data_IF_875908310696
#
_entry.id   IF_875908310696
#
_cell.length_a   1.000
_cell.length_b   1.000
_cell.length_c   1.000
_cell.angle_alpha   90.00
_cell.angle_beta   90.00
_cell.angle_gamma   90.00
#
_symmetry.space_group_name_H-M   'P 1'
#
loop_
_entity.id
_entity.type
_entity.pdbx_description
1 polymer ?
#
# COMPACT_ATOMS: atom_id res chain seq x y z
N UNK A 1 -19.42 13.21 7.79
CA UNK A 1 -18.31 12.49 8.38
C UNK A 1 -18.65 11.06 9.13
N UNK A 2 -18.33 10.20 8.34
CA UNK A 2 -18.11 8.54 8.30
C UNK A 2 -17.38 8.57 9.83
N UNK A 3 -17.54 8.46 10.77
CA UNK A 3 -16.31 7.40 12.01
C UNK A 3 -16.16 5.99 11.61
N UNK A 4 -15.12 5.79 11.67
CA UNK A 4 -14.47 4.49 11.62
C UNK A 4 -15.32 3.09 12.45
N UNK A 5 -15.93 3.69 13.23
CA UNK A 5 -16.64 3.13 14.01
C UNK A 5 -18.30 2.96 13.77
N UNK A 6 -18.32 2.93 12.51
CA UNK A 6 -19.63 2.84 11.32
C UNK A 6 -19.64 1.73 11.06
N UNK A 7 -18.32 1.01 10.34
CA UNK A 7 -18.04 -0.03 10.58
C UNK A 7 -18.50 -1.76 11.44
N UNK A 8 -18.90 -1.28 12.34
CA UNK A 8 -19.21 -2.23 13.46
C UNK A 8 -20.99 -1.90 14.01
N UNK A 9 -21.54 -1.54 13.42
CA UNK A 9 -22.89 -0.51 13.95
C UNK A 9 -23.71 -1.50 12.78
N UNK A 10 -25.02 -2.61 13.49
CA UNK A 10 -25.71 -3.67 13.05
C UNK A 10 -26.74 -3.03 11.61
N UNK A 11 -26.56 -1.93 11.03
CA UNK A 11 -26.90 -1.75 10.01
C UNK A 11 -26.56 -1.66 8.48
N UNK A 12 -25.16 -2.66 8.50
CA UNK A 12 -24.37 -3.39 7.21
C UNK A 12 -24.55 -4.17 7.12
N UNK A 13 -25.56 -5.43 7.44
CA UNK A 13 -26.24 -6.10 6.79
C UNK A 13 -27.24 -5.78 5.96
N UNK A 14 -27.93 -5.16 6.14
CA UNK A 14 -29.29 -4.75 5.29
C UNK A 14 -28.83 -3.38 3.97
N UNK A 15 -27.38 -3.08 3.55
CA UNK A 15 -27.11 -2.41 2.52
C UNK A 15 -26.18 -3.00 1.86
N UNK A 16 -26.31 -3.82 1.07
CA UNK A 16 -25.05 -4.14 -0.11
C UNK A 16 -23.90 -3.22 -0.43
N UNK A 17 -24.47 -2.05 -0.87
CA UNK A 17 -23.41 -1.15 -1.24
C UNK A 17 -22.41 -1.19 0.03
N UNK A 18 -22.74 -0.95 0.76
CA UNK A 18 -21.74 -0.28 2.06
C UNK A 18 -20.89 -1.69 2.51
N UNK A 19 -21.57 -2.98 2.08
CA UNK A 19 -20.63 -3.89 2.09
C UNK A 19 -19.54 -4.11 1.60
N UNK A 20 -19.77 -3.87 0.11
CA UNK A 20 -18.88 -3.74 -1.32
C UNK A 20 -18.16 -2.35 -0.67
N UNK A 21 -18.75 -1.61 -0.61
CA UNK A 21 -17.29 -0.41 -0.25
C UNK A 21 -16.29 -0.65 0.74
N UNK A 22 -16.68 -1.32 2.50
CA UNK A 22 -16.21 -1.70 3.23
C UNK A 22 -15.17 -2.86 2.91
N UNK A 23 -15.14 -3.90 1.96
CA UNK A 23 -14.79 -4.91 1.56
C UNK A 23 -13.36 -4.28 0.67
N UNK A 24 -13.91 -3.51 -0.15
CA UNK A 24 -12.67 -3.14 -0.85
C UNK A 24 -11.87 -2.29 -0.16
N UNK A 25 -12.07 -1.68 0.58
CA UNK A 25 -11.29 -1.23 1.37
C UNK A 25 -10.76 -1.87 2.17
N UNK A 26 -10.61 -2.44 2.82
CA UNK A 26 -9.98 -3.53 3.71
C UNK A 26 -9.20 -4.24 2.69
N UNK A 27 -9.64 -4.79 1.30
CA UNK A 27 -8.27 -5.05 0.24
C UNK A 27 -7.19 -4.23 -0.24
N UNK A 28 -7.85 -3.15 -0.52
CA UNK A 28 -6.68 -2.21 -0.69
C UNK A 28 -5.43 -1.89 0.32
N UNK A 29 -6.61 -1.44 1.47
CA UNK A 29 -5.70 -1.39 3.00
C UNK A 29 -4.31 -2.49 2.62
N UNK A 30 -4.55 -3.81 2.88
CA UNK A 30 -4.50 -4.73 2.64
C UNK A 30 -3.18 -5.18 1.99
N UNK A 31 -3.47 -4.62 0.82
CA UNK A 31 -3.07 -5.16 -0.95
C UNK A 31 -2.23 -4.16 -0.53
N UNK A 32 -2.36 -2.77 -0.18
CA UNK A 32 -1.05 -1.94 -0.02
C UNK A 32 0.00 -1.97 1.14
N UNK A 33 -0.21 -2.59 2.16
CA UNK A 33 0.67 -2.79 3.10
C UNK A 33 1.34 -4.01 2.25
N UNK A 34 1.02 -5.01 1.77
CA UNK A 34 1.86 -5.76 1.31
C UNK A 34 2.53 -5.43 0.19
N UNK A 35 2.39 -4.28 -0.63
CA UNK A 35 2.53 -3.85 -1.64
C UNK A 35 3.58 -3.10 -0.91
N UNK A 36 3.72 -2.19 0.06
CA UNK A 36 4.95 -1.49 0.44
C UNK A 36 5.99 -2.33 0.90
N UNK A 37 6.03 -3.44 1.88
CA UNK A 37 6.91 -4.40 2.31
C UNK A 37 7.38 -4.73 0.53
N UNK A 38 6.97 -5.44 -0.02
CA UNK A 38 7.26 -5.63 -1.81
C UNK A 38 8.43 -4.63 -1.82
N UNK A 39 7.88 -3.25 -1.94
CA UNK A 39 8.77 -2.64 -2.54
C UNK A 39 9.98 -2.17 -1.17
N UNK A 40 9.72 -2.35 -0.05
CA UNK A 40 10.79 -2.55 0.89
C UNK A 40 12.16 -3.37 0.60
N UNK A 41 11.50 -4.91 -0.11
CA UNK A 41 12.30 -5.67 -0.45
C UNK A 41 12.66 -5.45 -1.51
N UNK A 42 12.23 -4.86 -2.43
CA UNK A 42 13.04 -4.28 -4.15
C UNK A 42 14.25 -3.56 -3.59
N UNK A 43 13.71 -2.65 -2.94
CA UNK A 43 15.05 -1.72 -2.69
C UNK A 43 16.25 -2.54 -1.44
N UNK A 44 16.27 -2.86 -0.26
CA UNK A 44 17.10 -3.79 -0.69
C UNK A 44 17.72 -5.00 -1.55
N UNK A 45 16.90 -5.49 -2.40
CA UNK A 45 17.85 -6.44 -3.35
C UNK A 45 18.40 -5.26 -4.23
N UNK A 46 17.87 -4.14 -4.79
CA UNK A 46 18.88 -3.34 -5.28
C UNK A 46 20.30 -2.45 -4.48
N UNK A 47 20.31 -2.76 -3.61
CA UNK A 47 21.53 -2.23 -3.00
C UNK A 47 22.09 -3.21 -2.83
N UNK A 48 21.59 -4.88 -2.22
CA UNK A 48 22.73 -5.73 -2.36
C UNK A 48 23.10 -6.15 -3.30
N UNK A 49 22.64 -6.21 -5.19
CA UNK A 49 22.99 -6.25 -6.57
C UNK A 49 24.24 -5.07 -6.75
N UNK A 50 24.05 -4.14 -5.75
CA UNK A 50 25.08 -2.83 -6.54
C UNK A 50 26.72 -3.55 -6.04
N UNK A 51 26.48 -4.09 -5.19
CA UNK A 51 28.57 -4.73 -5.13
C UNK A 51 28.84 -5.71 -6.01
N UNK A 52 27.76 -6.47 -6.48
CA UNK A 52 27.99 -7.45 -7.64
C UNK A 52 28.18 -7.20 -8.98
N UNK A 53 27.17 -5.95 -9.46
CA UNK A 53 26.69 -5.63 -10.88
C UNK A 53 26.65 -3.92 -10.87
N UNK A 54 27.91 -3.40 -11.22
CA UNK A 54 27.81 -2.22 -11.45
C UNK A 54 26.74 -1.63 -13.09
N UNK A 55 26.21 -1.39 -12.55
CA UNK A 55 25.08 -1.10 -13.73
C UNK A 55 25.08 0.95 -13.38
N UNK A 56 25.01 1.43 -14.65
CA UNK A 56 25.15 3.03 -14.80
C UNK A 56 23.56 3.44 -14.46
N UNK A 57 22.99 2.52 -14.12
CA UNK A 57 21.37 2.77 -14.27
C UNK A 57 21.11 2.56 -12.43
N UNK A 58 21.67 2.28 -11.35
CA UNK A 58 21.46 1.92 -9.72
C UNK A 58 21.11 2.68 -9.53
N UNK A 59 21.31 4.23 -9.27
CA UNK A 59 20.78 5.14 -8.85
C UNK A 59 19.65 5.55 -9.40
N UNK A 60 18.78 5.57 -10.37
CA UNK A 60 17.94 5.58 -10.74
C UNK A 60 16.91 4.28 -10.30
N UNK A 61 17.06 3.33 -10.08
CA UNK A 61 16.55 2.04 -9.72
C UNK A 61 16.04 2.04 -8.37
N UNK A 62 16.83 2.64 -7.66
CA UNK A 62 17.07 3.22 -6.19
C UNK A 62 16.04 4.07 -5.97
N UNK A 63 15.94 5.06 -6.72
CA UNK A 63 14.53 6.95 -6.90
C UNK A 63 12.80 5.63 -7.16
N UNK A 64 13.18 5.11 -7.96
CA UNK A 64 12.13 5.07 -8.68
C UNK A 64 11.50 3.63 -7.64
N UNK A 65 12.45 2.53 -6.95
CA UNK A 65 11.80 1.63 -6.07
C UNK A 65 11.45 2.61 -4.49
N UNK A 66 12.05 4.04 -4.23
CA UNK A 66 11.64 4.41 -3.07
C UNK A 66 10.01 5.32 -3.46
N UNK A 67 9.86 5.92 -4.64
CA UNK A 67 8.70 6.61 -5.38
C UNK A 67 7.45 5.17 -4.72
N UNK A 68 7.89 4.20 -5.58
CA UNK A 68 7.16 3.41 -5.36
C UNK A 68 6.52 3.03 -3.56
N UNK A 69 7.44 2.99 -3.32
CA UNK A 69 7.53 2.68 -1.32
C UNK A 69 6.81 3.94 -1.06
N UNK A 70 6.83 4.95 -1.38
CA UNK A 70 6.17 6.31 -0.75
C UNK A 70 4.85 6.19 -1.57
N UNK A 71 4.40 6.21 -2.23
CA UNK A 71 3.04 6.11 -2.97
C UNK A 71 2.17 4.70 -2.20
N UNK A 72 3.01 3.95 -1.97
CA UNK A 72 2.25 2.36 -1.29
C UNK A 72 1.74 3.09 0.22
N UNK A 73 2.48 3.41 1.07
CA UNK A 73 2.34 4.32 2.29
C UNK A 73 1.20 5.29 1.70
N UNK A 74 0.91 6.26 1.07
CA UNK A 74 0.19 7.27 1.02
C UNK A 74 -1.18 6.81 0.49
N UNK A 75 -0.71 5.86 -0.40
CA UNK A 75 -2.43 5.23 -0.86
C UNK A 75 -2.83 4.04 0.62
N UNK A 76 -1.98 3.61 1.70
CA UNK A 76 -2.55 2.84 2.56
C UNK A 76 -3.07 4.18 3.72
N UNK A 77 -2.57 5.34 3.77
CA UNK A 77 -2.89 6.70 4.55
C UNK A 77 -4.30 7.06 4.11
N UNK A 78 -4.20 7.33 2.86
CA UNK A 78 -5.51 7.73 2.27
C UNK A 78 -6.62 6.71 2.44
N UNK A 79 -6.93 5.42 1.93
CA UNK A 79 -7.90 4.35 2.36
C UNK A 79 -7.74 4.09 4.04
N UNK A 80 -6.90 4.91 5.02
CA UNK A 80 -7.04 4.44 6.23
C UNK A 80 -7.88 5.70 6.71
N UNK A 81 -7.73 6.89 5.93
CA UNK A 81 -8.50 8.20 6.76
C UNK A 81 -9.80 8.41 5.94
N UNK A 82 -9.77 7.69 4.70
CA UNK A 82 -11.04 8.14 3.98
C UNK A 82 -12.16 7.08 4.37
#
# INVERSE_FOLDING_TARGET
MNSPLAFLSGNILNDPSLLLTGFVKLLLIFGGILYALFALLVIRQIQLMRSTVQTSFSSIMILVGLAHFVLAVLVVLYFLTL
#
